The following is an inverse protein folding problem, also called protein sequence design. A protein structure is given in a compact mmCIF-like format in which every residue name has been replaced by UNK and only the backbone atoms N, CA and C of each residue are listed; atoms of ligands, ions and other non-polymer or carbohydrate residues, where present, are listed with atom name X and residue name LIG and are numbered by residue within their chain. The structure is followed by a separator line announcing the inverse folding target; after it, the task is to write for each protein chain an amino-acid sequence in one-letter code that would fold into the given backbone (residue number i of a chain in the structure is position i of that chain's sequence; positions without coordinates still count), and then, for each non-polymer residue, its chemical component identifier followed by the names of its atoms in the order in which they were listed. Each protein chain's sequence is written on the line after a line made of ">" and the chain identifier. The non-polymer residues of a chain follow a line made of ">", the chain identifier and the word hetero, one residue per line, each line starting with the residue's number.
data_IF_769676366486
#
_entry.id   IF_769676366486
#
_cell.length_a   1.000
_cell.length_b   1.000
_cell.length_c   1.000
_cell.angle_alpha   90.00
_cell.angle_beta   90.00
_cell.angle_gamma   90.00
#
_symmetry.space_group_name_H-M   'P 1'
#
loop_
_entity.id
_entity.type
_entity.pdbx_description
1 polymer ?
#
# COMPACT_ATOMS: atom_id res chain seq x y z
N UNK A 1 -5.39 25.49 -2.78
CA UNK A 1 -4.95 26.64 -3.55
C UNK A 1 -3.47 25.84 -4.26
N UNK A 2 -4.12 26.14 -5.89
CA UNK A 2 -2.79 25.18 -6.57
C UNK A 2 -1.99 26.27 -7.37
N UNK A 3 -2.35 27.65 -8.14
CA UNK A 3 -2.09 28.87 -8.63
C UNK A 3 -2.63 29.67 -8.67
N UNK A 4 -1.99 31.17 -9.01
CA UNK A 4 -2.77 32.04 -9.48
C UNK A 4 -2.61 32.25 -11.26
N UNK A 5 -4.07 32.06 -11.75
CA UNK A 5 -3.52 32.28 -13.23
C UNK A 5 -4.58 33.73 -13.75
N UNK A 6 -4.76 33.99 -14.90
CA UNK A 6 -4.95 35.23 -15.69
C UNK A 6 -6.73 34.56 -15.48
N UNK A 7 -7.73 35.98 -15.32
CA UNK A 7 -9.06 35.24 -16.00
C UNK A 7 -9.84 34.77 -16.92
N UNK A 8 -10.33 34.02 -17.32
CA UNK A 8 -10.85 33.51 -18.30
C UNK A 8 -12.25 33.84 -18.30
N UNK A 9 -13.24 34.24 -19.34
CA UNK A 9 -14.63 34.73 -19.35
C UNK A 9 -15.69 33.16 -18.99
N UNK A 10 -16.34 33.25 -17.83
CA UNK A 10 -16.71 31.88 -17.25
C UNK A 10 -15.81 31.68 -16.00
N UNK A 11 -15.13 32.44 -15.53
CA UNK A 11 -14.63 31.60 -14.28
C UNK A 11 -15.55 32.39 -12.83
N UNK A 12 -15.50 31.82 -11.88
CA UNK A 12 -16.59 32.22 -11.17
C UNK A 12 -15.76 33.73 -9.95
N UNK A 13 -16.33 34.47 -10.14
CA UNK A 13 -15.83 36.16 -9.37
C UNK A 13 -15.43 35.84 -8.03
N UNK A 14 -16.12 34.92 -7.57
CA UNK A 14 -15.57 34.50 -6.04
C UNK A 14 -14.24 33.96 -6.24
N UNK A 15 -13.47 33.21 -7.01
CA UNK A 15 -12.09 32.91 -7.06
C UNK A 15 -10.95 34.23 -7.08
N UNK A 16 -11.72 34.92 -7.75
CA UNK A 16 -10.75 36.73 -7.67
C UNK A 16 -10.19 36.62 -6.82
N UNK A 17 -8.63 36.62 -7.13
CA UNK A 17 -7.33 37.06 -6.27
C UNK A 17 -6.85 38.81 -6.29
N UNK A 18 -8.04 39.45 -5.83
CA UNK A 18 -8.03 41.29 -5.71
C UNK A 18 -6.64 41.58 -5.48
N UNK A 19 -5.53 40.68 -4.82
CA UNK A 19 -4.54 41.20 -4.11
C UNK A 19 -2.99 41.19 -5.69
N UNK A 20 -4.02 39.74 -6.22
CA UNK A 20 -2.95 39.72 -7.14
C UNK A 20 -3.18 40.21 -8.39
N UNK A 21 -4.85 40.43 -8.56
CA UNK A 21 -5.36 41.77 -9.55
C UNK A 21 -4.75 43.17 -9.57
N UNK A 22 -4.77 44.01 -8.51
CA UNK A 22 -3.88 44.67 -7.84
C UNK A 22 -2.46 45.35 -8.62
N UNK A 23 -1.60 44.02 -8.38
CA UNK A 23 -0.43 43.97 -8.76
C UNK A 23 -0.19 44.08 -10.10
N UNK A 24 -0.54 43.36 -10.84
CA UNK A 24 -0.39 43.00 -12.35
C UNK A 24 -1.46 43.48 -13.19
N UNK A 25 -2.23 44.12 -12.76
CA UNK A 25 -3.32 45.17 -13.62
C UNK A 25 -4.03 44.39 -14.45
N UNK A 26 -4.04 43.07 -14.02
CA UNK A 26 -5.01 41.94 -15.19
C UNK A 26 -6.14 41.30 -13.87
N UNK A 27 -6.99 41.13 -13.82
CA UNK A 27 -8.08 40.21 -13.53
C UNK A 27 -7.44 38.85 -13.13
N UNK A 28 -7.23 38.52 -12.10
CA UNK A 28 -6.56 36.84 -11.68
C UNK A 28 -7.29 36.46 -10.52
N UNK A 29 -7.21 35.18 -10.55
CA UNK A 29 -8.26 33.91 -10.13
C UNK A 29 -7.18 33.00 -9.45
N UNK A 30 -7.95 32.71 -8.30
CA UNK A 30 -7.33 31.90 -7.99
C UNK A 30 -7.73 30.16 -8.40
N UNK A 31 -6.76 29.71 -9.07
CA UNK A 31 -6.85 28.04 -9.31
C UNK A 31 -7.54 27.11 -8.12
N UNK A 32 -8.09 26.83 -7.64
CA UNK A 32 -8.23 25.69 -6.67
C UNK A 32 -8.50 23.99 -7.39
N UNK A 33 -7.32 22.98 -6.95
CA UNK A 33 -7.71 21.66 -7.46
C UNK A 33 -8.88 21.37 -6.14
N UNK A 34 -9.72 20.38 -7.08
CA UNK A 34 -10.64 19.93 -5.99
C UNK A 34 -9.78 18.82 -5.60
N UNK A 35 -8.95 19.01 -4.63
CA UNK A 35 -8.52 17.70 -3.96
C UNK A 35 -10.19 16.28 -3.78
N UNK A 36 -10.11 15.75 -4.38
CA UNK A 36 -11.34 14.52 -4.49
C UNK A 36 -10.67 14.13 -2.80
N UNK A 37 -11.32 13.68 -1.69
CA UNK A 37 -10.51 12.71 -1.05
C UNK A 37 -10.92 11.26 -1.44
N UNK A 38 -9.73 10.84 -1.42
CA UNK A 38 -9.93 9.83 -2.04
C UNK A 38 -9.79 8.54 -1.22
N UNK A 39 -10.09 7.49 -1.14
CA UNK A 39 -9.91 5.74 -0.48
C UNK A 39 -9.12 5.40 -0.65
N UNK A 40 -8.31 4.57 0.44
CA UNK A 40 -6.67 3.93 0.69
C UNK A 40 -7.50 3.40 1.51
N UNK A 41 -7.63 1.71 1.39
CA UNK A 41 -7.56 0.43 2.07
C UNK A 41 -6.13 -0.12 2.46
N UNK A 42 -6.21 -0.30 3.63
CA UNK A 42 -4.80 -1.11 3.61
C UNK A 42 -5.58 -2.67 4.27
N UNK A 43 -5.47 -3.78 3.15
CA UNK A 43 -5.33 -5.11 3.43
C UNK A 43 -4.39 -6.11 4.42
N UNK A 44 -4.30 -6.47 4.85
CA UNK A 44 -3.81 -6.98 5.48
C UNK A 44 -3.84 -8.52 6.08
N UNK A 45 -2.69 -9.05 5.51
CA UNK A 45 -2.66 -10.56 5.56
C UNK A 45 -2.57 -10.97 7.35
N UNK A 46 -3.13 -11.71 7.58
CA UNK A 46 -2.88 -12.26 8.81
C UNK A 46 -2.33 -13.83 9.05
N UNK A 47 -2.09 -14.76 8.32
CA UNK A 47 -2.20 -16.28 7.99
C UNK A 47 -0.55 -16.38 8.19
N UNK A 48 -0.02 -17.37 8.04
CA UNK A 48 1.37 -18.09 8.72
C UNK A 48 2.36 -17.21 7.78
N UNK A 49 2.43 -16.53 6.67
CA UNK A 49 3.64 -16.50 6.25
C UNK A 49 4.25 -14.71 6.90
N UNK A 50 2.83 -14.35 7.49
CA UNK A 50 3.25 -12.80 7.82
C UNK A 50 3.92 -13.19 9.56
N UNK A 51 3.86 -14.53 9.92
CA UNK A 51 4.59 -14.73 11.34
C UNK A 51 6.16 -14.66 11.39
N UNK A 52 6.47 -14.54 10.02
CA UNK A 52 8.24 -14.56 9.86
C UNK A 52 8.87 -13.47 10.35
N UNK A 53 9.70 -14.16 11.30
CA UNK A 53 9.86 -13.02 12.70
C UNK A 53 11.47 -12.15 11.87
N UNK A 54 11.17 -10.94 12.16
CA UNK A 54 12.20 -9.69 11.23
C UNK A 54 12.85 -8.89 12.43
N UNK A 55 14.23 -9.23 13.14
CA UNK A 55 14.41 -7.81 14.16
C UNK A 55 13.66 -7.64 15.10
N UNK A 56 13.42 -8.97 15.64
CA UNK A 56 12.60 -9.05 17.14
C UNK A 56 10.75 -8.67 16.87
N UNK A 57 10.73 -8.30 15.82
CA UNK A 57 9.08 -8.12 15.25
C UNK A 57 8.47 -9.08 14.16
N UNK A 58 7.53 -9.47 14.12
CA UNK A 58 6.68 -10.25 13.05
C UNK A 58 6.60 -9.37 11.61
N UNK A 59 6.46 -9.78 10.45
CA UNK A 59 5.99 -9.10 9.64
C UNK A 59 4.77 -8.44 9.54
N UNK A 60 3.93 -9.34 9.90
CA UNK A 60 2.13 -8.81 10.36
C UNK A 60 2.87 -7.26 11.33
N UNK A 61 3.11 -7.49 12.24
CA UNK A 61 3.54 -5.85 13.33
C UNK A 61 4.28 -5.19 12.62
N UNK A 62 5.21 -5.78 11.00
CA UNK A 62 5.73 -4.32 10.78
C UNK A 62 4.56 -3.56 9.68
N UNK A 63 3.40 -4.33 9.16
CA UNK A 63 2.71 -4.33 8.12
C UNK A 63 1.13 -3.07 9.19
N UNK A 64 1.42 -3.73 10.78
CA UNK A 64 0.03 -2.82 11.36
C UNK A 64 0.51 -1.74 11.10
N UNK A 65 2.41 -1.25 11.71
CA UNK A 65 2.92 -0.34 11.81
C UNK A 65 2.35 0.55 10.43
N UNK A 66 3.06 -0.14 9.36
CA UNK A 66 3.07 0.78 8.26
C UNK A 66 1.33 1.10 8.02
N UNK A 67 0.60 0.35 8.10
CA UNK A 67 -0.93 0.55 8.20
C UNK A 67 -1.46 1.85 8.43
N UNK A 68 -1.02 1.77 10.37
CA UNK A 68 -1.33 2.91 11.09
C UNK A 68 -0.76 4.01 10.73
N UNK A 69 0.77 4.59 10.13
CA UNK A 69 1.18 5.60 9.56
C UNK A 69 0.58 5.95 8.53
N UNK A 70 0.28 5.06 7.23
CA UNK A 70 -0.29 5.35 6.24
C UNK A 70 -1.78 6.03 6.67
N UNK A 71 -2.44 5.00 7.43
CA UNK A 71 -4.12 5.77 7.93
C UNK A 71 -3.74 7.06 8.39
N UNK A 72 -2.92 7.34 9.61
CA UNK A 72 -2.90 9.05 9.99
C UNK A 72 -2.54 9.77 8.99
N UNK A 73 -1.63 9.41 7.93
CA UNK A 73 -1.25 10.24 6.81
C UNK A 73 -2.34 10.59 6.03
N UNK A 74 -3.03 9.40 5.54
CA UNK A 74 -4.01 9.92 4.76
C UNK A 74 -5.27 10.72 5.36
N UNK A 75 -5.74 10.01 6.42
CA UNK A 75 -6.97 11.15 7.35
C UNK A 75 -6.45 12.73 7.41
N UNK A 76 -4.89 12.92 7.68
CA UNK A 76 -4.56 14.00 7.72
C UNK A 76 -4.61 14.64 6.38
N UNK A 77 -4.25 14.06 5.58
CA UNK A 77 -4.54 14.98 3.91
C UNK A 77 -6.38 14.71 3.38
N UNK A 78 -7.17 14.61 4.03
CA UNK A 78 -8.67 14.27 3.88
C UNK A 78 -9.08 13.51 3.46
N UNK A 79 -8.28 12.10 3.29
CA UNK A 79 -8.99 11.01 2.57
C UNK A 79 -9.55 10.56 3.37
N UNK A 80 -10.54 9.18 2.70
CA UNK A 80 -10.75 8.06 3.47
C UNK A 80 -9.86 6.64 3.81
N UNK A 81 -10.07 6.11 5.25
CA UNK A 81 -9.48 5.12 5.21
C UNK A 81 -10.07 3.96 5.82
N UNK A 82 -10.24 2.73 5.25
CA UNK A 82 -10.42 1.69 5.46
C UNK A 82 -8.95 0.63 6.08
N UNK A 83 -9.91 -0.41 6.45
CA UNK A 83 -8.64 -1.52 7.01
C UNK A 83 -9.75 -2.70 7.14
N UNK A 84 -8.96 -4.22 6.12
CA UNK A 84 -9.42 -5.58 6.44
C UNK A 84 -8.27 -6.55 6.35
N UNK A 85 -8.83 -7.18 7.45
CA UNK A 85 -7.53 -7.80 8.30
C UNK A 85 -8.31 -9.31 7.40
N UNK A 86 -7.69 -10.36 6.79
CA UNK A 86 -7.74 -11.37 6.72
C UNK A 86 -6.86 -12.80 6.30
N UNK A 87 -7.32 -13.97 6.43
CA UNK A 87 -6.09 -15.10 5.97
C UNK A 87 -6.58 -16.25 5.33
N UNK A 88 -7.08 -17.00 5.32
CA UNK A 88 -8.70 -17.91 4.80
C UNK A 88 -9.34 -17.82 4.46
N UNK A 89 -10.14 -16.44 6.20
CA UNK A 89 -11.09 -15.75 5.35
C UNK A 89 -10.97 -14.57 5.61
N UNK A 90 -12.27 -13.34 5.81
CA UNK A 90 -12.07 -12.20 6.20
C UNK A 90 -12.57 -12.07 7.61
N UNK A 91 -11.66 -11.40 8.52
CA UNK A 91 -11.70 -11.73 9.96
C UNK A 91 -12.23 -10.04 10.53
N UNK A 92 -11.86 -9.40 10.10
CA UNK A 92 -11.89 -7.55 9.91
C UNK A 92 -12.30 -6.61 9.17
N UNK A 93 -13.69 -6.06 9.07
CA UNK A 93 -13.79 -4.90 8.31
C UNK A 93 -13.89 -3.71 8.54
N UNK A 94 -13.05 -3.02 8.57
CA UNK A 94 -13.65 -0.84 8.54
C UNK A 94 -13.67 -0.76 7.16
N UNK A 95 -14.89 0.12 6.69
CA UNK A 95 -14.89 0.61 5.81
C UNK A 95 -14.13 1.55 5.58
N UNK A 96 -14.20 1.95 4.12
CA UNK A 96 -13.44 3.97 4.14
C UNK A 96 -14.19 4.85 4.80
N UNK A 97 -14.17 5.13 5.50
CA UNK A 97 -14.31 6.57 6.14
C UNK A 97 -13.03 7.51 6.56
N UNK A 98 -13.66 8.40 7.15
CA UNK A 98 -12.79 10.14 7.97
C UNK A 98 -13.58 10.69 9.22
N UNK A 99 -14.29 9.97 9.77
CA UNK A 99 -14.87 10.63 10.63
C UNK A 99 -14.41 10.89 11.89
N UNK A 100 -14.78 11.65 13.06
CA UNK A 100 -13.94 11.99 14.14
C UNK A 100 -13.81 10.93 14.90
N UNK A 101 -12.10 10.52 15.26
CA UNK A 101 -12.46 9.67 15.88
C UNK A 101 -11.82 8.10 15.13
N UNK A 102 -12.02 8.28 13.80
CA UNK A 102 -11.73 7.17 13.03
C UNK A 102 -10.48 6.48 13.19
N UNK A 103 -9.28 7.44 13.45
CA UNK A 103 -7.66 6.99 13.54
C UNK A 103 -7.41 5.71 14.99
N UNK A 104 -8.94 6.50 15.67
CA UNK A 104 -9.08 5.52 17.21
C UNK A 104 -9.50 4.09 16.76
N UNK A 105 -10.80 3.99 15.88
CA UNK A 105 -10.92 2.28 15.62
C UNK A 105 -10.05 1.91 14.89
N UNK A 106 -9.24 2.73 13.81
CA UNK A 106 -8.31 1.87 13.34
C UNK A 106 -7.14 0.88 14.18
N UNK A 107 -6.67 1.81 15.34
CA UNK A 107 -5.63 1.59 16.12
C UNK A 107 -6.43 0.40 16.67
N UNK A 108 -7.55 0.57 17.70
CA UNK A 108 -8.39 -0.47 18.49
C UNK A 108 -8.23 -1.98 17.70
N UNK A 109 -8.99 -1.98 16.27
CA UNK A 109 -9.15 -3.47 15.24
C UNK A 109 -7.25 -3.36 15.34
N UNK A 110 -6.64 -3.01 15.28
CA UNK A 110 -5.17 -3.15 14.45
C UNK A 110 -4.17 -3.83 15.51
N UNK A 111 -4.34 -3.15 16.77
CA UNK A 111 -3.75 -3.77 18.39
C UNK A 111 -4.36 -5.45 18.18
N UNK A 112 -5.15 -5.96 18.25
CA UNK A 112 -6.11 -6.91 19.08
C UNK A 112 -5.38 -8.11 17.79
N UNK A 113 -5.22 -7.97 16.43
CA UNK A 113 -4.68 -8.65 15.17
C UNK A 113 -3.16 -9.64 16.03
N UNK A 114 -3.57 -10.68 15.50
CA UNK A 114 -2.65 -12.02 15.53
C UNK A 114 -2.45 -12.72 14.79
N UNK A 115 -1.41 -13.60 14.04
CA UNK A 115 -1.38 -14.40 13.05
C UNK A 115 -2.21 -15.80 13.07
N UNK A 116 -2.76 -16.30 12.48
CA UNK A 116 -4.21 -17.89 12.66
C UNK A 116 -2.83 -19.03 12.24
N UNK A 117 -1.73 -18.47 11.92
CA UNK A 117 -1.35 -20.03 10.98
C UNK A 117 -1.78 -20.43 9.55
N UNK A 118 -3.51 -20.28 9.70
CA UNK A 118 -4.01 -20.57 8.19
C UNK A 118 -3.14 -20.20 7.03
N UNK A 119 -3.41 -20.48 6.08
CA UNK A 119 -2.90 -20.15 4.53
C UNK A 119 -3.66 -18.91 4.20
N UNK A 120 -3.44 -18.18 3.56
CA UNK A 120 -3.38 -16.74 2.68
C UNK A 120 -4.61 -17.01 1.52
N UNK A 121 -6.05 -16.89 1.39
CA UNK A 121 -7.19 -16.86 0.43
C UNK A 121 -7.12 -15.27 -0.18
N UNK A 122 -6.50 -15.28 -1.16
CA UNK A 122 -6.84 -13.70 -2.10
C UNK A 122 -8.19 -14.05 -2.33
N UNK A 123 -9.04 -14.91 -2.87
CA UNK A 123 -10.40 -14.73 -3.35
C UNK A 123 -10.89 -14.30 -2.21
N UNK A 124 -11.31 -15.44 -1.42
CA UNK A 124 -12.06 -14.72 -0.12
C UNK A 124 -11.93 -13.23 0.04
N UNK A 125 -11.03 -12.46 0.18
CA UNK A 125 -10.83 -11.32 -0.04
C UNK A 125 -11.01 -10.59 -0.92
N UNK A 126 -10.78 -10.65 -1.79
CA UNK A 126 -11.69 -10.03 -3.48
C UNK A 126 -13.53 -10.21 -3.22
N UNK A 127 -13.94 -11.27 -2.76
CA UNK A 127 -15.32 -11.25 -2.63
C UNK A 127 -15.40 -9.93 -1.56
N UNK A 128 -14.64 -10.48 -0.51
CA UNK A 128 -15.35 -9.20 0.88
C UNK A 128 -14.92 -7.63 -0.17
N UNK A 129 -13.71 -7.29 -0.55
CA UNK A 129 -13.42 -5.92 -1.11
C UNK A 129 -14.94 -5.12 -2.00
N UNK A 130 -15.30 -6.47 -2.99
CA UNK A 130 -16.46 -6.26 -4.10
C UNK A 130 -17.51 -6.16 -3.35
N UNK A 131 -17.75 -6.24 -2.19
CA UNK A 131 -18.95 -5.58 -1.73
C UNK A 131 -18.77 -4.68 -0.40
N UNK A 132 -17.86 -4.18 -0.24
CA UNK A 132 -16.96 -3.42 0.91
C UNK A 132 -16.41 -2.46 0.35
N UNK A 133 -16.10 -1.84 -0.52
CA UNK A 133 -15.46 -0.76 -1.82
C UNK A 133 -15.97 -0.56 -2.76
N UNK A 134 -16.98 0.31 -2.86
CA UNK A 134 -17.65 0.28 -4.14
C UNK A 134 -17.43 1.15 -5.37
N UNK A 135 -16.26 2.45 -4.71
CA UNK A 135 -15.33 3.49 -5.34
C UNK A 135 -14.01 2.84 -5.78
N UNK A 136 -13.27 2.84 -6.63
CA UNK A 136 -12.16 3.02 -7.37
C UNK A 136 -11.41 3.80 -6.23
N UNK A 137 -10.42 2.88 -5.72
CA UNK A 137 -9.36 2.97 -4.23
C UNK A 137 -8.33 2.78 -4.19
N UNK A 138 -7.66 2.84 -3.55
CA UNK A 138 -6.09 2.89 -3.64
C UNK A 138 -6.03 1.30 -2.87
N UNK A 139 -5.74 -0.23 -2.83
CA UNK A 139 -5.58 -0.86 -2.17
C UNK A 139 -4.36 -1.61 -2.12
N UNK A 140 -3.63 -1.48 -0.17
CA UNK A 140 -2.16 -1.43 -0.33
C UNK A 140 -2.12 -3.16 0.64
N UNK A 141 -2.10 -4.02 -0.31
CA UNK A 141 -2.19 -5.48 0.09
C UNK A 141 -0.74 -5.48 0.89
N UNK A 142 -0.90 -6.07 2.33
CA UNK A 142 0.20 -6.36 2.89
C UNK A 142 0.29 -7.95 3.00
N UNK A 143 1.09 -8.67 2.34
CA UNK A 143 1.22 -10.18 2.74
C UNK A 143 2.32 -10.57 2.14
N UNK A 144 3.31 -11.88 2.34
CA UNK A 144 4.52 -12.22 1.89
C UNK A 144 4.34 -13.81 0.91
N UNK A 145 4.04 -14.08 -0.01
CA UNK A 145 4.30 -15.11 -1.30
C UNK A 145 5.89 -16.13 -0.52
N UNK A 146 5.61 -16.97 -0.60
CA UNK A 146 6.15 -18.21 -0.05
C UNK A 146 7.10 -18.45 -1.40
N UNK A 147 6.66 -18.50 -2.63
CA UNK A 147 7.00 -18.82 -3.76
C UNK A 147 5.94 -18.38 -5.16
N UNK A 148 6.98 -18.12 -6.25
CA UNK A 148 6.36 -17.40 -7.40
C UNK A 148 5.16 -18.23 -7.57
N UNK A 149 5.31 -19.71 -7.77
CA UNK A 149 3.93 -20.37 -7.87
C UNK A 149 2.85 -20.27 -7.09
N UNK A 150 2.86 -19.99 -5.58
CA UNK A 150 2.02 -19.48 -4.63
C UNK A 150 1.61 -18.39 -5.11
N UNK A 151 1.75 -17.07 -5.62
CA UNK A 151 1.95 -15.85 -5.91
C UNK A 151 1.10 -16.15 -7.34
N UNK A 152 1.27 -17.35 -8.03
CA UNK A 152 0.63 -17.26 -9.59
C UNK A 152 -0.98 -18.18 -9.42
N UNK A 153 -1.40 -19.03 -7.94
CA UNK A 153 -2.40 -18.84 -7.88
C UNK A 153 -3.94 -18.46 -7.64
N UNK A 154 -2.87 -16.97 -6.77
CA UNK A 154 -3.54 -15.63 -6.15
C UNK A 154 -3.44 -14.60 -7.16
N UNK A 155 -2.84 -14.97 -8.51
CA UNK A 155 -2.74 -13.59 -9.84
C UNK A 155 -4.40 -13.52 -10.09
N UNK A 156 -5.04 -13.82 -10.69
CA UNK A 156 -6.25 -14.37 -11.11
C UNK A 156 -7.12 -13.18 -10.21
N UNK A 157 -7.36 -13.31 -8.74
CA UNK A 157 -7.75 -12.38 -8.16
C UNK A 157 -7.33 -10.93 -8.06
N UNK A 158 -5.91 -11.20 -7.97
CA UNK A 158 -5.34 -9.55 -7.71
C UNK A 158 -5.76 -9.29 -9.20
N UNK A 159 -5.63 -9.20 -10.78
CA UNK A 159 -5.98 -9.17 -11.74
C UNK A 159 -7.18 -8.47 -11.43
N UNK A 160 -8.32 -9.24 -10.75
CA UNK A 160 -9.89 -8.43 -10.98
C UNK A 160 -9.78 -7.70 -9.60
N UNK A 161 -9.08 -7.06 -8.78
CA UNK A 161 -9.34 -6.19 -7.98
C UNK A 161 -8.38 -5.20 -8.40
N UNK A 162 -7.58 -5.49 -9.46
CA UNK A 162 -6.68 -4.58 -10.28
C UNK A 162 -7.64 -3.62 -11.34
N UNK A 163 -8.55 -4.36 -12.22
CA UNK A 163 -9.20 -3.90 -12.62
C UNK A 163 -10.24 -2.82 -12.29
N UNK A 164 -10.85 -2.85 -10.78
CA UNK A 164 -11.79 -2.17 -10.46
C UNK A 164 -10.75 -1.39 -9.84
N UNK A 165 -9.76 -1.40 -8.94
CA UNK A 165 -8.96 -0.55 -7.93
C UNK A 165 -7.38 -0.04 -8.48
N UNK A 166 -6.92 0.86 -7.87
CA UNK A 166 -5.61 0.49 -7.85
C UNK A 166 -4.78 0.02 -7.01
N UNK A 167 -3.95 -1.52 -7.35
CA UNK A 167 -3.59 -2.45 -6.12
C UNK A 167 -2.05 -2.49 -6.45
N UNK A 168 -1.23 -2.06 -4.72
CA UNK A 168 -0.56 -1.88 -4.63
C UNK A 168 0.25 -2.99 -3.93
N UNK A 169 1.03 -4.36 -4.38
CA UNK A 169 1.21 -4.85 -3.89
C UNK A 169 2.56 -4.64 -2.35
N UNK A 170 2.32 -5.30 -1.69
CA UNK A 170 3.94 -4.93 -0.63
C UNK A 170 4.83 -6.39 -0.81
N UNK A 171 5.47 -6.49 -0.84
CA UNK A 171 7.07 -7.77 -1.43
C UNK A 171 8.01 -7.48 -0.12
N UNK A 172 7.82 -8.07 0.99
CA UNK A 172 9.35 -8.36 1.50
C UNK A 172 10.55 -8.94 1.05
N UNK A 173 11.35 -7.80 1.13
CA UNK A 173 12.80 -8.50 1.00
C UNK A 173 13.65 -8.81 2.20
N UNK A 174 14.31 -9.96 2.03
CA UNK A 174 14.75 -10.21 3.49
C UNK A 174 16.36 -9.87 3.92
N UNK A 175 16.67 -8.59 4.49
CA UNK A 175 17.27 -8.24 4.27
C UNK A 175 18.62 -8.83 4.90
N UNK A 176 18.24 -9.66 6.27
CA UNK A 176 19.29 -10.76 6.91
C UNK A 176 19.67 -11.60 5.84
N UNK A 177 19.08 -12.16 4.84
CA UNK A 177 19.59 -12.96 3.74
C UNK A 177 20.98 -12.27 2.87
N UNK A 178 21.16 -10.97 2.92
CA UNK A 178 21.89 -10.46 2.16
C UNK A 178 23.12 -10.49 2.78
N UNK A 179 22.94 -10.90 4.08
CA UNK A 179 24.55 -10.74 4.91
C UNK A 179 25.09 -12.58 4.91
N UNK A 180 24.48 -13.33 4.54
CA UNK A 180 25.13 -14.23 4.06
C UNK A 180 25.44 -14.75 2.72
N UNK A 181 25.21 -13.47 2.01
CA UNK A 181 26.19 -13.70 0.77
C UNK A 181 27.80 -12.86 0.87
N UNK A 182 27.73 -12.51 2.08
CA UNK A 182 29.27 -12.09 2.38
C UNK A 182 30.40 -13.08 1.07
N UNK A 183 31.34 -12.17 0.62
CA UNK A 183 32.45 -12.63 -0.42
C UNK A 183 33.17 -13.70 0.32
N UNK A 184 33.36 -14.25 1.22
CA UNK A 184 34.58 -15.07 1.56
C UNK A 184 34.13 -16.68 1.86
N UNK A 185 34.48 -17.08 0.62
CA UNK A 185 33.41 -19.24 0.38
C UNK A 185 34.84 -19.64 1.54
N UNK A 186 34.13 -20.13 2.98
CA UNK A 186 35.62 -21.10 3.62
C UNK A 186 35.11 -22.45 3.27
N UNK A 187 33.89 -23.06 2.12
CA UNK A 187 33.26 -24.28 2.52
C UNK A 187 32.64 -24.39 1.80
N UNK A 188 32.27 -25.79 1.19
CA UNK A 188 31.38 -26.08 -0.06
C UNK A 188 29.55 -25.55 1.19
N UNK A 189 29.82 -25.88 1.80
CA UNK A 189 28.59 -25.57 2.54
C UNK A 189 27.90 -24.59 2.07
N UNK A 190 29.43 -23.13 2.18
CA UNK A 190 28.67 -21.82 2.26
C UNK A 190 28.29 -21.79 0.85
N UNK A 191 29.12 -22.23 -0.26
CA UNK A 191 28.64 -22.18 -1.84
C UNK A 191 27.19 -22.54 -1.86
N UNK A 192 26.87 -24.03 -1.63
CA UNK A 192 25.51 -24.20 -1.31
C UNK A 192 24.33 -22.56 -0.71
N UNK A 193 24.77 -22.57 0.27
CA UNK A 193 23.69 -21.64 1.11
C UNK A 193 23.89 -20.52 0.23
N UNK A 194 25.01 -20.02 -0.30
CA UNK A 194 24.68 -18.90 -1.44
C UNK A 194 24.20 -18.92 -2.54
N UNK A 195 24.10 -20.39 -3.09
CA UNK A 195 23.42 -20.58 -4.08
C UNK A 195 21.61 -20.64 -3.61
N UNK A 196 21.32 -21.24 -2.97
CA UNK A 196 20.19 -20.91 -2.20
C UNK A 196 19.39 -19.78 -2.04
N UNK A 197 19.96 -19.17 -1.67
CA UNK A 197 20.22 -16.90 -0.78
C UNK A 197 19.71 -16.63 -1.97
N UNK A 198 20.74 -16.62 -3.02
CA UNK A 198 20.66 -15.68 -4.38
C UNK A 198 18.82 -16.52 -4.80
N UNK A 199 19.22 -17.92 -5.13
CA UNK A 199 17.29 -18.50 -5.78
C UNK A 199 16.26 -17.46 -4.98
N UNK A 200 16.88 -17.48 -3.59
CA UNK A 200 15.09 -16.58 -2.94
C UNK A 200 15.09 -15.17 -2.76
N UNK A 201 16.22 -14.53 -3.35
CA UNK A 201 16.14 -12.85 -3.99
C UNK A 201 15.38 -13.04 -4.88
N UNK A 202 16.34 -13.68 -5.92
CA UNK A 202 15.73 -13.30 -7.08
C UNK A 202 13.96 -13.99 -7.57
N UNK A 203 13.84 -14.85 -6.76
CA UNK A 203 12.50 -15.24 -6.62
C UNK A 203 11.76 -13.75 -6.28
N UNK A 204 11.47 -13.61 -5.52
CA UNK A 204 10.92 -12.20 -4.75
C UNK A 204 11.03 -11.05 -6.26
N UNK A 205 12.34 -11.04 -6.76
CA UNK A 205 12.15 -9.87 -7.65
C UNK A 205 11.61 -10.20 -9.16
N UNK A 206 11.08 -11.74 -9.24
CA UNK A 206 10.16 -12.21 -10.20
C UNK A 206 9.01 -12.23 -10.27
N UNK A 207 8.54 -12.14 -8.69
CA UNK A 207 7.19 -11.82 -8.58
C UNK A 207 6.73 -10.56 -8.27
N UNK A 208 7.46 -9.51 -8.26
CA UNK A 208 7.48 -7.89 -8.18
C UNK A 208 7.20 -8.20 -9.91
N UNK A 209 8.39 -8.34 -10.92
CA UNK A 209 7.86 -8.12 -11.85
C UNK A 209 7.12 -8.87 -12.95
N UNK A 210 6.56 -9.98 -12.12
CA UNK A 210 5.66 -10.61 -12.71
C UNK A 210 3.97 -9.64 -12.65
N UNK A 211 3.97 -9.45 -11.25
CA UNK A 211 2.63 -8.83 -10.77
C UNK A 211 2.45 -7.84 -11.40
N UNK A 212 3.59 -6.69 -11.54
CA UNK A 212 3.88 -5.34 -12.60
C UNK A 212 3.25 -5.30 -14.07
N UNK A 213 3.95 -6.23 -15.03
CA UNK A 213 3.35 -6.90 -16.23
C UNK A 213 1.52 -7.04 -16.08
N UNK A 214 1.25 -7.16 -15.16
CA UNK A 214 -0.29 -7.89 -15.12
C UNK A 214 -0.87 -6.26 -14.30
N UNK A 215 -0.57 -5.21 -14.19
CA UNK A 215 -0.98 -3.73 -13.97
C UNK A 215 -1.33 -3.90 -12.39
N UNK A 216 -0.60 -4.66 -11.54
CA UNK A 216 -0.50 -4.22 -10.08
C UNK A 216 0.92 -3.75 -9.45
N UNK A 217 0.89 -2.46 -9.12
CA UNK A 217 1.99 -1.85 -8.53
C UNK A 217 2.43 -2.75 -7.41
N UNK A 218 3.86 -2.79 -7.16
CA UNK A 218 4.54 -3.59 -6.45
C UNK A 218 5.58 -2.08 -5.32
N UNK A 219 5.32 -2.69 -4.03
CA UNK A 219 6.43 -2.00 -3.27
C UNK A 219 7.24 -2.97 -2.49
N UNK A 220 8.63 -3.37 -3.67
CA UNK A 220 9.95 -4.28 -3.00
C UNK A 220 10.72 -3.37 -1.70
N UNK A 221 10.46 -3.92 -0.47
CA UNK A 221 11.14 -3.45 0.64
C UNK A 221 11.08 -4.19 1.41
N UNK A 222 12.56 -3.35 2.62
CA UNK A 222 12.60 -4.52 3.37
C UNK A 222 11.59 -3.70 4.76
N UNK A 223 12.03 -5.10 5.55
CA UNK A 223 10.43 -5.12 6.90
C UNK A 223 10.74 -3.53 7.63
N UNK A 224 12.15 -2.82 7.50
CA UNK A 224 12.24 -1.74 8.44
C UNK A 224 11.80 -0.69 7.74
N UNK A 225 12.22 -0.58 6.44
CA UNK A 225 11.53 0.08 5.15
C UNK A 225 10.06 0.96 4.95
N UNK A 226 9.48 -0.40 5.63
CA UNK A 226 8.12 -0.35 4.83
C UNK A 226 7.17 0.56 5.26
N UNK A 227 7.10 1.44 6.28
CA UNK A 227 6.42 2.62 6.69
C UNK A 227 6.56 3.42 5.53
N UNK A 228 7.98 3.95 5.47
CA UNK A 228 8.55 5.09 4.68
C UNK A 228 8.10 4.63 3.09
N UNK A 229 8.58 3.35 2.43
CA UNK A 229 8.20 3.21 0.66
C UNK A 229 6.34 3.01 0.96
N UNK A 230 6.24 2.45 1.73
CA UNK A 230 4.51 2.40 1.52
C UNK A 230 4.09 3.81 1.54
N UNK A 231 4.43 5.13 2.54
CA UNK A 231 3.89 6.45 2.64
C UNK A 231 4.43 7.14 1.01
N UNK A 232 5.80 6.62 0.46
CA UNK A 232 6.35 8.03 -0.32
C UNK A 232 5.25 6.98 -1.37
N UNK A 233 4.83 5.88 -1.84
CA UNK A 233 4.14 5.51 -2.96
C UNK A 233 2.90 5.77 -2.94
N UNK A 234 2.12 5.93 -1.40
CA UNK A 234 1.15 6.74 -1.40
C UNK A 234 1.06 8.08 -2.28
N UNK A 235 2.00 8.54 -1.85
CA UNK A 235 1.99 10.24 -1.81
C UNK A 235 2.61 10.51 -3.62
N UNK A 236 3.44 9.64 -4.00
CA UNK A 236 3.85 9.32 -5.55
C UNK A 236 1.76 9.03 -6.70
N UNK A 237 1.43 8.36 -5.62
CA UNK A 237 0.11 8.13 -6.42
C UNK A 237 -1.10 9.18 -6.36
N UNK A 238 -0.98 9.86 -5.21
CA UNK A 238 -1.65 11.22 -5.00
C UNK A 238 -0.97 12.14 -5.86
N UNK A 239 0.46 12.56 -5.89
CA UNK A 239 0.71 13.57 -6.90
C UNK A 239 0.51 13.16 -8.23
N UNK A 240 0.40 12.04 -8.91
CA UNK A 240 0.37 11.77 -10.20
C UNK A 240 -1.31 11.80 -10.54
N UNK A 241 -1.91 11.50 -9.65
CA UNK A 241 -3.37 11.88 -9.76
C UNK A 241 -4.05 10.75 -10.59
N UNK A 242 -3.61 9.43 -9.96
CA UNK A 242 -4.05 7.99 -10.65
C UNK A 242 -5.39 6.91 -9.99
N UNK A 243 -5.96 7.97 -8.87
CA UNK A 243 -7.29 7.73 -8.44
C UNK A 243 -8.16 8.55 -8.52
#
# INVERSE_FOLDING_TARGET
>A
FEQIRDYIPGDDRRTVNWKATARRAKLMVNQYQDEKAQQIVSLIDTGRTMKMPFGGLTLLDRAINAALVLSDIALKKDDKVGIITYSNTVHNVLPPARDRGWMHRVMELLYAQRTDFAETDIEALFLRVKHTVAQRSLLVLYTNFESLSAMRRQLPFLQLLARAHLVAVVIFRNTELDQLLSPADKDTMDVYVKAVTRKFIREKELIAKELESHGVLTILTSPEELSVNVLNKYLEIKARGML
#
